data_IF_632079173651
#
_entry.id   IF_632079173651
#
_cell.length_a   1.000
_cell.length_b   1.000
_cell.length_c   1.000
_cell.angle_alpha   90.00
_cell.angle_beta   90.00
_cell.angle_gamma   90.00
#
_symmetry.space_group_name_H-M   'P 1'
#
loop_
_entity.id
_entity.type
_entity.pdbx_description
1 polymer ?
#
# COMPACT_ATOMS: atom_id res chain seq x y z
N UNK A 1 22.84 1.02 -4.29
CA UNK A 1 22.07 0.15 -3.54
C UNK A 1 20.73 -0.31 -3.87
N UNK A 2 20.65 -1.73 -3.48
CA UNK A 2 19.64 -2.25 -4.03
C UNK A 2 18.38 -2.05 -3.17
N UNK A 3 17.29 -1.09 -4.27
CA UNK A 3 15.80 -0.87 -3.83
C UNK A 3 15.36 -2.51 -3.18
N UNK A 4 14.91 -2.26 -1.64
CA UNK A 4 13.87 -3.52 -1.85
C UNK A 4 12.77 -3.19 -2.36
N UNK A 5 11.84 -4.22 -3.18
CA UNK A 5 10.37 -3.70 -3.26
C UNK A 5 9.58 -4.42 -2.63
N UNK A 6 8.49 -4.03 -1.87
CA UNK A 6 7.29 -4.77 -1.40
C UNK A 6 6.01 -4.38 -2.41
N UNK A 7 4.95 -5.03 -1.49
CA UNK A 7 3.67 -5.07 -1.71
C UNK A 7 3.00 -4.56 -1.30
N UNK A 8 2.25 -3.52 -0.84
CA UNK A 8 1.45 -2.82 0.07
C UNK A 8 0.04 -2.72 -0.24
N UNK A 9 -1.12 -2.82 0.67
CA UNK A 9 -2.39 -2.77 -0.06
C UNK A 9 -2.65 -1.95 1.23
N UNK A 10 -3.51 -0.87 0.74
CA UNK A 10 -4.28 0.18 1.33
C UNK A 10 -5.59 -0.19 2.17
N UNK A 11 -5.66 -0.09 3.38
CA UNK A 11 -7.21 -0.12 4.57
C UNK A 11 -8.20 -0.15 4.09
N UNK A 12 -9.29 -0.45 4.48
CA UNK A 12 -10.72 0.12 3.41
C UNK A 12 -10.83 1.42 3.50
N UNK A 13 -11.26 2.08 2.85
CA UNK A 13 -11.70 3.50 2.94
C UNK A 13 -10.73 4.39 3.42
N UNK A 14 -9.35 3.60 3.31
CA UNK A 14 -8.22 5.21 3.31
C UNK A 14 -7.77 5.73 1.88
N UNK A 15 -7.88 6.94 1.85
CA UNK A 15 -6.92 7.36 0.44
C UNK A 15 -5.29 7.21 1.29
N UNK A 16 -4.52 6.55 0.27
CA UNK A 16 -3.00 6.53 1.07
C UNK A 16 -2.55 7.00 -0.55
N UNK A 17 -2.00 8.46 -0.61
CA UNK A 17 -1.10 8.55 -1.73
C UNK A 17 0.25 8.20 -1.93
N UNK A 18 0.60 7.94 -3.09
CA UNK A 18 2.06 7.44 -3.47
C UNK A 18 2.33 8.66 -4.29
N UNK A 19 3.96 8.87 -3.10
CA UNK A 19 4.55 10.19 -3.82
C UNK A 19 5.64 10.08 -5.03
N UNK A 20 5.78 8.29 -5.81
CA UNK A 20 6.66 8.61 -6.46
C UNK A 20 5.79 8.45 -7.92
N UNK A 21 4.24 8.20 -8.12
CA UNK A 21 3.72 8.46 -9.20
C UNK A 21 2.66 9.84 -9.26
N UNK A 22 2.33 10.82 -8.26
CA UNK A 22 1.41 11.43 -7.80
C UNK A 22 -0.02 10.81 -7.98
N UNK A 23 -0.01 9.72 -7.55
CA UNK A 23 -1.88 9.40 -7.96
C UNK A 23 -1.70 8.67 -6.61
N UNK A 24 -3.12 8.14 -5.91
CA UNK A 24 -3.13 7.17 -5.03
C UNK A 24 -2.90 5.39 -5.16
N UNK A 25 -3.16 4.83 -4.16
CA UNK A 25 -2.34 3.25 -3.97
C UNK A 25 -4.38 2.65 -4.58
N UNK A 26 -4.41 2.28 -5.65
CA UNK A 26 -5.47 1.77 -5.75
C UNK A 26 -5.60 0.42 -4.92
N UNK A 27 -6.95 0.25 -4.04
CA UNK A 27 -7.63 -0.47 -3.55
C UNK A 27 -6.73 -1.93 -3.48
N UNK A 28 -7.09 -2.73 -4.73
CA UNK A 28 -5.75 -4.21 -4.52
C UNK A 28 -4.73 -4.11 -4.74
N UNK A 29 -3.95 -2.69 -3.96
CA UNK A 29 -2.78 -2.81 -3.82
C UNK A 29 -1.55 -2.48 -4.75
N UNK A 30 -0.37 -2.28 -4.42
CA UNK A 30 0.90 -2.08 -5.50
C UNK A 30 2.38 -2.46 -5.37
N UNK A 31 3.23 -3.05 -5.66
CA UNK A 31 4.37 -2.71 -5.79
C UNK A 31 4.84 -1.30 -5.74
N UNK A 32 5.86 -1.06 -4.50
CA UNK A 32 6.33 -0.02 -4.09
C UNK A 32 8.02 -0.27 -3.68
N UNK A 33 8.38 0.69 -3.78
CA UNK A 33 10.06 0.68 -3.35
C UNK A 33 9.41 0.81 -1.75
N UNK A 34 10.42 0.26 -0.91
CA UNK A 34 10.61 0.29 0.98
C UNK A 34 11.07 1.13 1.09
N UNK A 35 11.00 2.53 0.84
CA UNK A 35 11.12 3.89 1.36
C UNK A 35 10.64 4.52 2.81
N UNK A 36 11.40 5.14 3.57
CA UNK A 36 10.84 5.45 4.83
C UNK A 36 9.02 5.89 4.58
N UNK A 37 8.22 6.24 3.78
CA UNK A 37 6.63 7.10 3.97
C UNK A 37 6.84 5.66 3.89
N UNK A 38 6.71 4.46 2.62
CA UNK A 38 5.82 3.29 3.17
C UNK A 38 6.31 2.84 4.85
N UNK A 39 7.39 3.00 5.11
CA UNK A 39 7.41 2.44 6.51
C UNK A 39 6.76 2.77 7.37
N UNK A 40 6.57 4.23 7.11
CA UNK A 40 5.48 4.69 8.19
C UNK A 40 4.10 4.40 7.92
N UNK A 41 3.97 4.64 6.75
CA UNK A 41 2.35 3.90 6.75
C UNK A 41 2.18 2.67 6.97
N UNK A 42 2.66 1.66 7.24
CA UNK A 42 3.02 0.68 7.60
C UNK A 42 2.59 0.39 9.01
N UNK A 43 3.28 1.58 9.61
CA UNK A 43 3.45 1.67 11.13
C UNK A 43 1.83 2.64 11.81
N UNK A 44 1.72 3.21 11.05
CA UNK A 44 0.55 4.21 10.67
C UNK A 44 -1.18 3.29 10.73
N UNK A 45 -0.61 2.13 10.31
CA UNK A 45 -1.96 0.95 9.39
C UNK A 45 -2.45 1.63 8.56
N UNK A 46 -2.00 2.86 8.00
CA UNK A 46 -2.77 3.29 6.73
C UNK A 46 -2.52 1.97 5.58
N UNK A 47 -1.11 1.23 5.53
CA UNK A 47 -1.19 0.12 4.23
C UNK A 47 -0.41 -0.99 5.24
N UNK A 48 -0.86 -2.54 4.46
CA UNK A 48 -0.39 -3.82 5.07
C UNK A 48 0.45 -4.17 3.83
N UNK A 49 1.50 -4.64 4.05
CA UNK A 49 2.32 -5.65 3.56
C UNK A 49 2.06 -7.23 3.09
N UNK A 50 1.48 -7.15 1.71
CA UNK A 50 1.13 -8.03 0.91
C UNK A 50 1.68 -9.26 0.20
N UNK A 51 1.39 -10.40 0.02
CA UNK A 51 2.18 -11.19 -1.14
C UNK A 51 1.74 -11.00 -2.52
N UNK A 52 2.39 -10.28 -3.39
CA UNK A 52 2.03 -10.30 -4.80
C UNK A 52 1.18 -11.61 -5.41
N UNK A 53 -0.05 -11.32 -5.30
CA UNK A 53 -0.96 -12.28 -5.60
C UNK A 53 -2.12 -12.45 -4.67
N UNK A 54 -2.23 -11.82 -3.59
CA UNK A 54 -3.43 -12.25 -2.55
C UNK A 54 -4.01 -10.89 -2.46
N UNK A 55 -4.11 -9.82 -3.48
CA UNK A 55 -5.17 -9.06 -3.67
C UNK A 55 -6.95 -9.44 -3.75
N UNK A 56 -7.39 -9.47 -2.94
CA UNK A 56 -8.66 -9.22 -2.48
C UNK A 56 -9.03 -9.39 -0.59
N UNK A 57 -9.79 -8.18 -0.12
CA UNK A 57 -11.06 -8.28 0.33
C UNK A 57 -11.02 -6.81 0.88
N UNK A 58 -11.65 -6.14 0.47
CA UNK A 58 -12.42 -5.15 1.54
C UNK A 58 -13.84 -4.33 0.47
N UNK A 59 -14.89 -5.04 0.49
CA UNK A 59 -15.67 -5.51 2.23
C UNK A 59 -16.25 -4.51 2.57
N UNK A 60 -16.92 -3.15 1.83
CA UNK A 60 -18.37 -3.04 1.69
C UNK A 60 -18.34 -1.90 2.78
N UNK A 61 -18.50 -0.97 3.27
CA UNK A 61 -19.08 -0.02 4.38
C UNK A 61 -20.51 0.32 3.79
N UNK A 62 -21.98 -0.38 4.08
CA UNK A 62 -22.93 -0.08 4.91
C UNK A 62 -24.24 1.42 3.74
#
# INVERSE_FOLDING_TARGET
>A
MAKIEIYVVPQEGRTVPDPARGDVLPAEGRLVVRDPYWIRRIEDKDVAVAKQGAGKAGSGSK
#
